data_IF_448165939164
#
_entry.id   IF_448165939164
#
_cell.length_a   1.000
_cell.length_b   1.000
_cell.length_c   1.000
_cell.angle_alpha   90.00
_cell.angle_beta   90.00
_cell.angle_gamma   90.00
#
_symmetry.space_group_name_H-M   'P 1'
#
loop_
_entity.id
_entity.type
_entity.pdbx_description
1 polymer ?
#
# COMPACT_ATOMS: atom_id res chain seq x y z
N UNK A 1 51.60 28.20 -24.39
CA UNK A 1 50.12 27.99 -25.47
C UNK A 1 49.60 26.80 -24.64
N UNK A 2 48.78 26.58 -23.40
CA UNK A 2 47.95 25.78 -23.24
C UNK A 2 46.44 25.95 -23.84
N UNK A 3 45.36 24.83 -24.55
CA UNK A 3 44.66 25.02 -25.27
C UNK A 3 43.64 24.21 -23.95
N UNK A 4 42.24 24.54 -23.97
CA UNK A 4 41.57 24.73 -22.78
C UNK A 4 40.70 22.99 -23.70
N UNK A 5 40.58 22.14 -22.93
CA UNK A 5 39.77 20.94 -23.22
C UNK A 5 37.87 21.65 -23.10
N UNK A 6 37.72 20.98 -24.33
CA UNK A 6 36.49 21.34 -24.01
C UNK A 6 35.66 20.77 -23.47
N UNK A 7 34.48 20.55 -22.66
CA UNK A 7 33.80 19.64 -21.67
C UNK A 7 32.50 19.61 -22.77
N UNK A 8 32.39 18.38 -23.55
CA UNK A 8 31.30 17.85 -24.14
C UNK A 8 30.48 17.51 -23.18
N UNK A 9 29.48 18.26 -22.84
CA UNK A 9 28.28 17.90 -22.29
C UNK A 9 27.36 17.74 -23.14
N UNK A 10 26.98 16.56 -23.72
CA UNK A 10 25.68 16.89 -24.22
C UNK A 10 24.82 16.63 -23.07
N UNK A 11 23.81 17.28 -23.98
CA UNK A 11 22.13 16.82 -23.36
C UNK A 11 22.02 15.55 -22.49
N UNK A 12 21.89 15.32 -21.57
CA UNK A 12 20.83 14.18 -20.36
C UNK A 12 20.00 14.07 -21.08
N UNK A 13 19.92 13.07 -22.20
CA UNK A 13 18.81 12.50 -22.94
C UNK A 13 17.70 12.05 -21.77
N UNK A 14 16.22 12.41 -21.84
CA UNK A 14 15.14 12.38 -20.91
C UNK A 14 14.75 10.75 -20.83
N UNK A 15 15.86 9.73 -19.90
CA UNK A 15 15.68 8.12 -19.73
C UNK A 15 14.05 8.25 -19.98
N UNK A 16 13.66 7.04 -20.65
CA UNK A 16 12.28 6.88 -20.87
C UNK A 16 11.27 6.83 -19.43
N UNK A 17 10.54 7.63 -19.49
CA UNK A 17 9.37 7.49 -18.53
C UNK A 17 9.20 6.14 -18.78
N UNK A 18 9.51 5.57 -17.13
CA UNK A 18 9.00 4.13 -17.24
C UNK A 18 7.61 3.92 -17.78
N UNK A 19 7.91 3.49 -18.79
CA UNK A 19 6.72 2.46 -19.22
C UNK A 19 6.29 1.46 -18.80
N UNK A 20 5.93 1.80 -17.48
CA UNK A 20 4.93 0.31 -17.20
C UNK A 20 4.04 -0.24 -17.98
N UNK A 21 4.20 -0.75 -19.03
CA UNK A 21 3.32 -1.56 -19.92
C UNK A 21 2.38 -2.09 -18.93
N UNK A 22 1.20 -2.28 -19.43
CA UNK A 22 -0.30 -3.21 -18.53
C UNK A 22 0.14 -4.12 -18.01
N UNK A 23 1.21 -5.16 -18.19
CA UNK A 23 1.73 -6.29 -17.49
C UNK A 23 2.42 -5.98 -15.90
N UNK A 24 2.50 -4.83 -15.54
CA UNK A 24 3.86 -4.20 -14.26
C UNK A 24 2.91 -3.66 -13.20
N UNK A 25 1.40 -3.38 -13.17
CA UNK A 25 0.84 -2.54 -12.21
C UNK A 25 -0.26 -3.61 -11.45
N UNK A 26 0.70 -4.53 -10.73
CA UNK A 26 0.33 -5.66 -9.41
C UNK A 26 1.20 -6.22 -8.57
N UNK A 27 1.08 -7.04 -8.39
CA UNK A 27 1.36 -8.06 -7.55
C UNK A 27 1.03 -9.18 -7.34
N UNK A 28 2.09 -10.15 -7.60
CA UNK A 28 1.66 -11.74 -7.24
C UNK A 28 2.80 -12.18 -6.03
N UNK A 29 1.54 -12.79 -5.19
CA UNK A 29 2.08 -13.50 -3.89
C UNK A 29 1.83 -15.19 -4.77
N UNK A 30 2.86 -16.05 -4.27
CA UNK A 30 2.84 -17.52 -4.50
C UNK A 30 3.35 -18.22 -3.52
N UNK A 31 2.37 -19.03 -2.70
CA UNK A 31 3.18 -20.07 -1.48
C UNK A 31 4.19 -19.44 -0.53
N UNK A 32 3.56 -18.46 -0.05
CA UNK A 32 4.21 -17.45 0.69
C UNK A 32 4.21 -17.84 2.26
N UNK A 33 5.16 -18.12 2.77
CA UNK A 33 4.64 -18.60 4.07
C UNK A 33 6.25 -17.57 5.20
N UNK A 34 5.93 -17.00 5.78
CA UNK A 34 6.53 -16.10 7.06
C UNK A 34 7.09 -16.74 8.22
N UNK A 35 7.83 -16.71 8.70
CA UNK A 35 8.11 -17.27 10.07
C UNK A 35 8.77 -16.23 11.19
N UNK A 36 8.18 -16.36 12.37
CA UNK A 36 8.80 -15.35 14.23
C UNK A 36 8.88 -16.82 14.55
N UNK A 37 10.17 -16.99 14.70
CA UNK A 37 10.51 -18.33 15.15
C UNK A 37 10.01 -19.49 15.09
N UNK A 38 9.02 -19.86 16.20
CA UNK A 38 8.15 -20.83 15.90
C UNK A 38 7.09 -20.89 15.37
N UNK A 39 6.23 -19.56 15.39
CA UNK A 39 5.39 -18.89 14.90
C UNK A 39 5.55 -18.64 13.32
N UNK A 40 4.35 -19.46 12.67
CA UNK A 40 3.95 -19.01 11.38
C UNK A 40 3.32 -17.73 11.57
N UNK A 41 3.40 -16.87 10.65
CA UNK A 41 2.51 -15.45 10.99
C UNK A 41 1.65 -15.04 9.55
N UNK A 42 2.68 -16.15 8.89
CA UNK A 42 1.70 -16.11 6.97
C UNK A 42 1.93 -17.45 6.36
N UNK A 43 0.52 -17.92 5.72
CA UNK A 43 0.36 -18.99 4.88
C UNK A 43 -0.75 -18.84 3.93
N UNK A 44 -0.11 -18.27 2.77
CA UNK A 44 -1.05 -17.94 1.94
C UNK A 44 -0.40 -18.52 0.33
N UNK A 45 -1.11 -19.54 0.01
CA UNK A 45 -0.66 -20.17 -1.34
C UNK A 45 -0.74 -19.46 -2.63
N UNK A 46 -1.83 -18.72 -2.65
CA UNK A 46 -1.40 -17.55 -4.12
C UNK A 46 -2.52 -16.22 -3.41
N UNK A 47 -1.92 -15.30 -4.25
CA UNK A 47 -2.60 -14.01 -3.48
C UNK A 47 -2.23 -12.88 -4.85
N UNK A 48 -2.95 -11.80 -5.31
CA UNK A 48 -2.68 -11.13 -6.21
C UNK A 48 -2.92 -9.81 -5.88
N UNK A 49 -2.47 -8.75 -6.08
CA UNK A 49 -3.55 -7.21 -6.26
C UNK A 49 -2.83 -6.96 -7.28
N UNK A 50 -3.88 -5.69 -7.89
CA UNK A 50 -3.87 -5.66 -9.32
C UNK A 50 -4.70 -3.74 -9.31
N UNK A 51 -4.64 -3.05 -10.48
CA UNK A 51 -5.05 -1.71 -10.62
C UNK A 51 -6.35 -1.60 -9.96
N UNK A 52 -6.42 -0.59 -8.85
CA UNK A 52 -7.52 -0.67 -8.29
C UNK A 52 -7.06 -0.51 -6.94
N UNK A 53 -7.98 -0.15 -5.77
CA UNK A 53 -7.77 -0.22 -4.24
C UNK A 53 -8.51 -1.49 -3.54
N UNK A 54 -7.18 -2.11 -3.07
CA UNK A 54 -7.58 -3.26 -2.21
C UNK A 54 -7.10 -3.05 -0.95
N UNK A 55 -8.29 -3.11 0.22
CA UNK A 55 -8.66 -2.86 1.69
C UNK A 55 -7.96 -4.44 2.13
N UNK A 56 -6.98 -4.40 2.79
CA UNK A 56 -6.45 -5.13 3.43
C UNK A 56 -6.59 -5.49 4.98
N UNK A 57 -8.09 -6.16 5.37
CA UNK A 57 -8.17 -6.25 6.62
C UNK A 57 -7.96 -7.41 7.63
N UNK A 58 -8.67 -7.31 8.76
CA UNK A 58 -8.27 -8.71 9.64
C UNK A 58 -7.96 -7.93 11.03
N UNK A 59 -8.10 -8.81 12.55
CA UNK A 59 -7.74 -8.60 13.12
C UNK A 59 -6.43 -8.05 13.47
N UNK A 60 -5.50 -7.64 15.27
CA UNK A 60 -4.95 -7.01 14.97
C UNK A 60 -3.77 -8.17 15.42
N UNK A 61 -2.45 -8.38 14.65
CA UNK A 61 -1.83 -9.34 14.21
C UNK A 61 -2.23 -10.65 13.70
N UNK A 62 -2.73 -10.50 12.42
CA UNK A 62 -3.36 -11.46 11.63
C UNK A 62 -2.23 -11.45 10.49
N UNK A 63 -1.25 -10.32 10.57
CA UNK A 63 -0.50 -10.47 9.51
C UNK A 63 -0.35 -9.66 8.18
N UNK A 64 -1.41 -8.44 8.42
CA UNK A 64 -1.46 -7.24 7.36
C UNK A 64 -0.09 -6.74 7.47
N UNK A 65 0.30 -6.09 8.42
CA UNK A 65 1.53 -5.66 8.53
C UNK A 65 2.74 -6.16 7.95
N UNK A 66 2.60 -7.78 8.05
CA UNK A 66 3.65 -8.57 7.70
C UNK A 66 3.92 -8.80 6.39
N UNK A 67 2.55 -8.78 5.99
CA UNK A 67 2.02 -9.40 4.20
C UNK A 67 2.95 -8.01 3.39
N UNK A 68 2.24 -6.61 3.75
CA UNK A 68 2.69 -5.20 3.25
C UNK A 68 4.66 -5.24 3.18
N UNK A 69 4.93 -5.83 4.68
CA UNK A 69 6.33 -5.73 4.59
C UNK A 69 7.02 -6.73 3.23
N UNK A 70 6.78 -8.02 3.27
CA UNK A 70 7.19 -8.86 2.32
C UNK A 70 6.79 -8.11 0.76
N UNK A 71 5.69 -7.66 0.65
CA UNK A 71 5.06 -7.31 -0.63
C UNK A 71 6.27 -5.92 -1.11
N UNK A 72 7.12 -5.63 0.00
CA UNK A 72 7.67 -4.18 -0.27
C UNK A 72 9.25 -4.64 -0.02
N UNK A 73 9.17 -5.78 -0.37
CA UNK A 73 10.70 -6.13 0.02
C UNK A 73 11.75 -6.19 1.18
N UNK A 74 10.83 -5.34 2.25
CA UNK A 74 11.37 -5.44 3.59
C UNK A 74 11.79 -6.35 4.27
N UNK A 75 10.80 -7.85 4.21
CA UNK A 75 11.24 -8.66 5.03
C UNK A 75 11.06 -9.67 3.96
N UNK A 76 12.35 -10.82 4.15
CA UNK A 76 12.51 -11.93 3.68
C UNK A 76 11.67 -13.05 3.96
N UNK A 77 10.49 -13.78 2.87
CA UNK A 77 9.56 -14.77 3.63
C UNK A 77 10.62 -15.96 3.39
N UNK A 78 10.26 -17.35 4.33
CA UNK A 78 10.87 -18.59 4.91
C UNK A 78 10.66 -19.46 3.29
N UNK A 79 9.70 -19.23 2.61
CA UNK A 79 9.69 -20.02 1.86
C UNK A 79 8.48 -19.12 0.52
N UNK A 80 8.14 -19.30 -0.55
CA UNK A 80 7.42 -18.29 -1.51
C UNK A 80 7.88 -17.34 -2.10
N UNK A 81 6.73 -16.38 -2.86
CA UNK A 81 8.04 -15.44 -3.51
C UNK A 81 6.67 -14.19 -3.92
N UNK A 82 7.41 -13.25 -4.15
CA UNK A 82 6.61 -12.40 -4.57
C UNK A 82 7.33 -11.30 -5.78
N UNK A 83 6.30 -11.05 -6.71
CA UNK A 83 6.69 -10.39 -8.23
C UNK A 83 5.48 -9.65 -8.77
N UNK A 84 6.31 -8.79 -9.53
CA UNK A 84 5.54 -7.69 -10.20
C UNK A 84 4.69 -7.86 -11.67
N UNK A 85 3.62 -7.52 -11.39
CA UNK A 85 3.23 -7.99 -12.47
C UNK A 85 2.85 -9.08 -12.88
N UNK A 86 2.28 -9.64 -14.12
CA UNK A 86 1.57 -10.92 -14.20
C UNK A 86 2.98 -11.87 -15.09
N UNK A 87 3.85 -11.72 -14.23
CA UNK A 87 5.25 -12.10 -15.44
C UNK A 87 5.52 -13.48 -14.29
N UNK A 88 5.32 -14.16 -13.68
CA UNK A 88 5.61 -15.68 -12.97
C UNK A 88 6.58 -15.18 -12.02
N UNK A 89 6.78 -15.60 -11.25
CA UNK A 89 7.78 -15.77 -10.22
C UNK A 89 9.15 -15.27 -10.69
N UNK A 90 10.07 -14.21 -10.60
CA UNK A 90 11.43 -13.82 -11.51
C UNK A 90 12.19 -15.29 -10.55
N UNK A 91 12.94 -15.80 -12.06
CA UNK A 91 13.91 -17.18 -12.21
C UNK A 91 15.06 -16.54 -11.26
N UNK A 92 15.18 -15.33 -10.77
CA UNK A 92 16.13 -14.66 -9.67
C UNK A 92 15.89 -13.85 -8.77
N UNK A 93 14.58 -13.76 -8.03
CA UNK A 93 14.15 -13.06 -6.95
C UNK A 93 15.14 -12.23 -6.12
N UNK A 94 16.42 -12.94 -5.59
CA UNK A 94 17.44 -12.36 -5.09
C UNK A 94 18.43 -11.65 -5.89
N UNK A 95 18.13 -11.25 -7.30
CA UNK A 95 19.19 -10.63 -8.54
C UNK A 95 18.91 -9.18 -8.11
N UNK A 96 20.17 -8.35 -7.86
CA UNK A 96 20.40 -6.77 -7.23
C UNK A 96 19.10 -5.93 -8.23
N UNK A 97 19.67 -6.00 -9.85
CA UNK A 97 18.48 -5.78 -11.01
C UNK A 97 17.39 -5.91 -10.45
N UNK A 98 16.56 -7.15 -10.32
CA UNK A 98 14.99 -7.62 -10.20
C UNK A 98 14.84 -6.66 -8.32
N UNK A 99 15.09 -7.05 -7.29
CA UNK A 99 15.37 -6.46 -6.09
C UNK A 99 15.20 -4.68 -6.34
N UNK A 100 15.84 -3.84 -7.06
CA UNK A 100 16.24 -2.74 -7.27
C UNK A 100 14.51 -2.54 -8.21
N UNK A 101 14.04 -2.86 -9.43
CA UNK A 101 12.79 -2.71 -10.13
C UNK A 101 12.15 -3.23 -9.49
N UNK A 102 11.99 -3.83 -8.44
CA UNK A 102 10.65 -4.21 -7.69
C UNK A 102 10.85 -2.50 -6.70
N UNK A 103 11.39 -2.67 -6.32
CA UNK A 103 11.68 -1.18 -5.02
C UNK A 103 11.42 0.41 -5.41
N UNK A 104 12.08 0.11 -6.98
CA UNK A 104 12.04 1.43 -7.47
C UNK A 104 10.29 1.84 -8.11
N UNK A 105 9.60 0.36 -8.43
CA UNK A 105 8.32 0.24 -8.56
C UNK A 105 7.13 0.25 -7.19
N UNK A 106 7.40 0.05 -6.22
CA UNK A 106 6.65 0.56 -5.05
C UNK A 106 7.34 1.54 -4.22
N UNK A 107 5.49 2.14 -3.78
CA UNK A 107 5.85 2.65 -2.57
C UNK A 107 5.13 2.32 -1.74
N UNK A 108 5.61 2.36 -0.37
CA UNK A 108 5.11 1.80 1.00
C UNK A 108 5.08 2.99 2.25
N UNK A 109 4.02 2.93 2.62
CA UNK A 109 4.07 4.13 4.03
C UNK A 109 4.22 2.53 5.11
N UNK A 110 4.86 3.06 6.20
CA UNK A 110 4.57 2.01 7.50
C UNK A 110 3.36 2.46 8.58
N UNK A 111 3.08 1.62 9.06
CA UNK A 111 1.81 2.05 10.11
C UNK A 111 2.80 3.36 11.45
N UNK A 112 4.03 2.91 11.75
CA UNK A 112 4.92 4.28 12.51
C UNK A 112 6.27 4.88 11.41
N UNK A 113 5.92 5.50 10.65
CA UNK A 113 7.11 6.27 10.01
C UNK A 113 8.11 7.08 10.77
N UNK A 114 9.34 6.37 10.68
CA UNK A 114 10.50 7.36 11.53
C UNK A 114 11.02 7.70 10.47
N UNK A 115 10.97 8.92 10.31
CA UNK A 115 11.59 10.21 9.64
C UNK A 115 12.16 11.35 10.47
N UNK A 116 12.96 11.41 10.26
CA UNK A 116 13.60 12.97 10.67
C UNK A 116 13.11 14.10 11.31
N UNK A 117 12.58 14.58 12.56
CA UNK A 117 11.35 15.76 12.58
C UNK A 117 11.98 17.01 12.30
N UNK A 118 12.79 16.82 12.15
CA UNK A 118 13.76 18.53 11.91
C UNK A 118 13.47 18.84 10.68
N UNK A 119 13.68 18.03 9.44
CA UNK A 119 13.16 18.18 8.11
C UNK A 119 11.92 19.21 8.11
N UNK A 120 12.06 20.00 6.87
CA UNK A 120 10.43 20.26 6.53
C UNK A 120 9.67 19.51 5.74
N UNK A 121 8.87 20.13 5.40
CA UNK A 121 7.78 19.19 4.63
C UNK A 121 8.75 18.80 3.08
N UNK A 122 9.10 20.23 2.21
CA UNK A 122 9.31 20.01 1.60
C UNK A 122 10.87 19.29 1.09
N UNK A 123 11.98 19.28 2.33
CA UNK A 123 13.17 18.79 2.47
C UNK A 123 12.56 17.02 2.70
N UNK A 124 11.96 16.68 3.12
CA UNK A 124 11.78 15.29 3.43
C UNK A 124 11.02 14.85 1.97
N UNK A 125 10.15 15.61 1.10
CA UNK A 125 9.79 15.12 0.33
C UNK A 125 11.17 14.88 -0.77
N UNK A 126 11.46 16.02 -0.34
CA UNK A 126 12.96 16.16 -1.94
C UNK A 126 13.84 15.06 -1.44
N UNK A 127 13.79 14.42 -0.19
CA UNK A 127 14.92 13.79 -0.05
C UNK A 127 14.44 12.55 -0.24
N UNK A 128 13.08 12.02 -0.19
CA UNK A 128 12.18 10.74 -0.85
C UNK A 128 12.34 10.86 -2.02
N UNK A 129 12.15 12.13 -3.10
CA UNK A 129 12.67 11.64 -4.62
C UNK A 129 14.22 11.61 -5.18
N UNK A 130 14.89 12.12 -4.10
CA UNK A 130 16.29 12.04 -4.64
C UNK A 130 16.80 10.28 -4.44
N UNK A 131 16.08 9.73 -2.81
CA UNK A 131 16.38 8.38 -2.81
C UNK A 131 15.69 7.30 -3.50
N UNK A 132 14.82 8.04 -4.18
CA UNK A 132 13.69 6.91 -5.14
C UNK A 132 14.23 7.19 -6.97
N UNK A 133 14.68 8.51 -6.61
CA UNK A 133 15.82 8.29 -7.83
C UNK A 133 14.98 8.95 -9.01
N UNK A 134 14.33 9.54 -8.37
CA UNK A 134 13.58 10.98 -9.47
C UNK A 134 14.51 11.30 -10.13
N UNK A 135 14.21 11.61 -11.65
CA UNK A 135 15.41 12.28 -12.51
C UNK A 135 15.64 13.92 -12.25
N UNK A 136 16.83 14.32 -11.77
CA UNK A 136 17.09 15.63 -11.41
C UNK A 136 16.50 16.91 -12.20
N UNK A 137 15.85 17.11 -13.60
CA UNK A 137 15.18 17.84 -14.15
C UNK A 137 13.70 17.73 -13.73
N UNK A 138 12.90 16.63 -13.66
CA UNK A 138 11.45 16.45 -12.78
C UNK A 138 11.15 16.62 -11.00
N UNK A 139 12.16 16.26 -10.45
CA UNK A 139 12.58 16.22 -9.62
C UNK A 139 11.56 17.69 -8.46
N UNK A 140 11.87 18.80 -8.70
CA UNK A 140 11.87 20.16 -8.42
C UNK A 140 9.94 20.45 -8.86
N UNK A 141 9.73 19.85 -9.83
CA UNK A 141 7.74 19.81 -10.57
C UNK A 141 7.43 18.59 -9.56
N UNK A 142 7.97 17.34 -9.85
CA UNK A 142 7.84 16.36 -9.31
C UNK A 142 6.75 16.60 -7.54
N UNK A 143 8.51 17.55 -6.82
CA UNK A 143 7.63 17.88 -5.55
C UNK A 143 7.14 18.77 -5.26
N UNK A 144 6.47 19.54 -6.03
CA UNK A 144 5.33 20.36 -5.54
C UNK A 144 4.31 19.83 -6.01
N UNK A 145 4.72 19.42 -6.65
CA UNK A 145 2.81 18.61 -7.53
C UNK A 145 2.32 17.79 -6.39
N UNK A 146 3.03 17.26 -5.83
CA UNK A 146 2.72 16.24 -4.59
C UNK A 146 2.69 16.65 -3.48
N UNK A 147 3.29 17.50 -3.01
CA UNK A 147 2.61 18.81 -1.93
C UNK A 147 1.34 19.03 -2.21
N UNK A 148 0.90 19.60 -3.21
CA UNK A 148 -0.21 20.74 -3.87
C UNK A 148 -1.41 19.17 -3.63
N UNK A 149 -0.98 18.47 -4.45
CA UNK A 149 -2.24 17.07 -4.47
C UNK A 149 -2.31 16.97 -3.25
N UNK A 150 -1.73 16.88 -1.76
CA UNK A 150 -2.04 16.28 -0.54
C UNK A 150 -2.29 17.72 0.52
N UNK A 151 -2.36 18.77 0.00
CA UNK A 151 -3.02 20.43 0.51
C UNK A 151 -1.48 20.25 1.40
N UNK A 152 -0.27 20.30 1.22
CA UNK A 152 0.49 20.53 2.17
C UNK A 152 1.40 22.08 1.85
N UNK A 153 0.63 23.00 1.13
CA UNK A 153 1.41 24.02 0.21
C UNK A 153 1.99 24.81 1.63
N UNK A 154 0.98 24.94 2.53
CA UNK A 154 0.71 26.13 3.24
C UNK A 154 2.10 25.87 4.25
N UNK A 155 2.00 24.49 4.67
CA UNK A 155 3.01 23.86 5.56
C UNK A 155 4.17 23.22 5.11
N UNK A 156 4.30 23.75 3.54
CA UNK A 156 5.96 23.34 2.97
C UNK A 156 6.97 23.35 3.50
N UNK A 157 6.86 24.79 4.75
CA UNK A 157 8.86 24.94 5.02
C UNK A 157 8.31 24.88 6.82
N UNK A 158 7.31 24.10 7.13
CA UNK A 158 6.94 23.88 8.67
C UNK A 158 7.80 21.96 8.78
N UNK A 159 8.55 22.32 9.76
CA UNK A 159 9.21 21.20 10.17
C UNK A 159 8.37 19.81 10.41
N UNK A 160 8.49 18.43 10.26
CA UNK A 160 7.47 17.59 10.60
C UNK A 160 7.02 17.17 12.01
N UNK A 161 7.68 17.44 12.76
CA UNK A 161 8.05 17.31 14.32
C UNK A 161 6.58 18.76 14.81
N UNK A 162 6.76 19.53 14.44
CA UNK A 162 5.66 20.76 14.40
C UNK A 162 4.37 20.49 13.48
N UNK A 163 4.48 19.48 12.67
CA UNK A 163 2.78 19.63 12.31
C UNK A 163 2.04 18.85 13.54
N UNK A 164 0.20 19.04 12.62
CA UNK A 164 -0.77 18.62 13.23
C UNK A 164 -0.74 16.42 12.88
N UNK A 165 -0.87 15.84 12.95
CA UNK A 165 -1.09 14.59 13.00
C UNK A 165 -1.45 14.20 11.90
N UNK A 166 -2.32 14.80 11.04
CA UNK A 166 -2.85 14.88 9.66
C UNK A 166 -1.92 15.21 8.65
N UNK A 167 -1.31 16.11 8.69
CA UNK A 167 -0.52 16.94 8.24
C UNK A 167 0.99 15.56 7.99
N UNK A 168 1.08 15.65 9.10
CA UNK A 168 2.48 14.80 9.52
C UNK A 168 2.30 13.49 8.05
N UNK A 169 1.08 12.93 8.87
CA UNK A 169 0.56 11.67 8.26
C UNK A 169 0.77 11.74 5.88
N UNK A 170 -0.10 12.70 6.32
CA UNK A 170 -0.04 13.37 4.58
C UNK A 170 1.53 13.62 4.19
N UNK A 171 2.11 14.18 4.89
CA UNK A 171 3.69 14.38 4.44
C UNK A 171 4.36 13.19 4.38
N UNK A 172 4.21 11.89 4.87
CA UNK A 172 4.39 10.80 4.79
C UNK A 172 3.73 9.88 3.64
N UNK A 173 2.73 10.09 3.32
CA UNK A 173 2.60 9.49 1.97
C UNK A 173 3.04 10.23 1.02
N UNK A 174 3.07 11.60 1.02
CA UNK A 174 4.07 12.25 0.05
C UNK A 174 5.22 12.07 -0.57
N UNK A 175 6.05 11.63 0.52
CA UNK A 175 6.97 10.55 0.20
C UNK A 175 6.89 9.23 -0.12
N UNK A 176 5.77 9.02 -0.05
CA UNK A 176 5.53 7.48 -0.30
C UNK A 176 5.12 7.40 -1.82
N UNK A 177 4.53 8.24 -2.20
CA UNK A 177 4.24 8.68 -3.91
C UNK A 177 5.30 9.28 -4.67
N UNK A 178 5.94 10.33 -4.26
CA UNK A 178 6.83 11.25 -5.20
C UNK A 178 7.70 10.42 -6.15
N UNK A 179 7.67 9.30 -6.18
CA UNK A 179 8.25 8.57 -7.26
C UNK A 179 7.19 8.05 -8.24
N UNK A 180 5.68 8.12 -8.19
CA UNK A 180 5.04 7.53 -9.26
C UNK A 180 4.81 5.85 -8.82
N UNK A 181 5.14 5.29 -7.89
CA UNK A 181 4.78 3.76 -7.84
C UNK A 181 4.07 3.38 -8.33
N UNK A 182 4.10 1.94 -9.29
CA UNK A 182 3.23 1.71 -10.00
C UNK A 182 2.10 0.68 -8.96
N UNK A 183 2.31 0.53 -7.57
CA UNK A 183 1.93 -0.22 -7.09
C UNK A 183 2.25 0.58 -5.17
N UNK A 184 0.91 0.60 -4.68
CA UNK A 184 1.25 1.40 -3.22
C UNK A 184 0.76 0.61 -2.56
N UNK A 185 1.81 0.64 -1.05
CA UNK A 185 1.05 -0.25 -0.12
C UNK A 185 1.51 0.66 1.29
N UNK A 186 0.14 0.78 2.01
CA UNK A 186 -0.18 1.62 3.13
C UNK A 186 -0.51 0.88 4.25
N UNK A 187 0.26 0.95 5.33
CA UNK A 187 0.05 0.30 6.43
C UNK A 187 -0.69 0.99 7.22
N UNK A 188 -2.15 1.64 7.52
CA UNK A 188 -3.14 1.99 8.22
C UNK A 188 -2.68 3.53 7.60
N UNK A 189 -3.03 4.03 6.95
CA UNK A 189 -2.78 5.45 6.17
C UNK A 189 -3.83 6.87 7.00
N UNK A 190 -5.08 6.36 7.41
CA UNK A 190 -6.01 7.15 7.84
C UNK A 190 -5.96 7.35 9.45
N UNK A 191 -5.23 6.55 10.04
CA UNK A 191 -5.26 6.40 11.75
C UNK A 191 -4.37 7.26 12.23
N UNK A 192 -5.46 8.24 13.24
CA UNK A 192 -4.97 9.42 13.63
C UNK A 192 -4.79 10.79 12.74
N UNK A 193 -5.81 10.58 11.70
CA UNK A 193 -6.54 11.88 11.00
C UNK A 193 -7.77 12.00 11.52
N UNK A 194 -8.14 13.28 11.57
CA UNK A 194 -9.22 13.73 11.73
C UNK A 194 -10.00 13.93 10.25
N UNK A 195 -11.50 13.61 10.53
CA UNK A 195 -12.66 13.65 9.41
C UNK A 195 -12.19 13.79 8.57
N UNK A 196 -12.18 15.50 8.54
CA UNK A 196 -11.71 16.39 7.56
C UNK A 196 -11.05 16.20 6.43
N UNK A 197 -9.61 15.60 7.26
CA UNK A 197 -8.44 15.47 6.22
C UNK A 197 -8.51 14.07 5.66
N UNK A 198 -9.57 13.07 6.49
CA UNK A 198 -9.46 11.31 6.17
C UNK A 198 -10.67 11.52 4.96
N UNK A 199 -11.59 12.58 4.64
CA UNK A 199 -12.02 12.40 3.46
C UNK A 199 -10.97 13.33 1.91
N UNK A 200 -10.45 13.93 2.63
CA UNK A 200 -9.13 14.79 1.52
C UNK A 200 -8.35 13.54 1.01
N UNK A 201 -7.63 12.76 2.04
CA UNK A 201 -6.90 11.37 1.56
C UNK A 201 -7.62 10.44 0.86
N UNK A 202 -8.96 10.04 1.15
CA UNK A 202 -9.56 9.70 0.56
C UNK A 202 -9.91 9.73 -0.83
N UNK A 203 -9.88 11.08 -1.34
CA UNK A 203 -10.23 11.88 -2.42
C UNK A 203 -9.06 11.49 -3.53
N UNK A 204 -7.80 11.69 -2.68
CA UNK A 204 -6.80 11.75 -3.75
C UNK A 204 -6.13 10.19 -3.26
N UNK A 205 -6.48 8.88 -2.82
CA UNK A 205 -6.30 7.37 -3.13
C UNK A 205 -7.06 6.83 -3.57
N UNK A 206 -8.19 7.88 -4.02
CA UNK A 206 -9.49 7.27 -5.11
C UNK A 206 -8.94 7.50 -6.64
N UNK A 207 -8.38 8.50 -6.60
CA UNK A 207 -7.85 8.92 -7.60
C UNK A 207 -6.16 8.35 -8.48
N UNK A 208 -5.82 7.96 -7.50
CA UNK A 208 -4.57 6.64 -7.64
C UNK A 208 -5.00 5.50 -8.06
N UNK A 209 -6.01 5.27 -7.24
CA UNK A 209 -6.44 3.44 -7.63
C UNK A 209 -6.79 3.39 -9.19
N UNK A 210 -7.29 4.89 -9.80
CA UNK A 210 -7.93 4.44 -10.98
C UNK A 210 -6.27 4.07 -12.21
N UNK A 211 -5.30 4.19 -11.45
CA UNK A 211 -4.20 3.77 -12.95
C UNK A 211 -3.30 3.12 -12.05
N UNK A 212 -3.13 2.76 -10.81
CA UNK A 212 -2.16 2.22 -9.74
C UNK A 212 -2.70 0.87 -9.22
N UNK A 213 -2.21 0.19 -8.30
CA UNK A 213 -2.30 -0.67 -7.80
C UNK A 213 -2.35 -0.40 -5.88
N UNK A 214 -3.33 0.09 -5.40
CA UNK A 214 -3.21 0.48 -4.43
C UNK A 214 -3.73 -0.54 -3.20
N UNK A 215 -2.96 -1.05 -2.08
CA UNK A 215 -3.34 -1.97 -1.30
C UNK A 215 -3.18 -0.97 0.12
N UNK A 216 -3.98 -0.85 0.82
CA UNK A 216 -4.11 -0.44 1.88
C UNK A 216 -4.56 -1.44 3.36
N UNK A 217 -3.97 -1.45 4.28
CA UNK A 217 -4.30 -2.14 5.47
C UNK A 217 -5.18 -1.20 6.73
N UNK A 218 -6.84 -1.02 6.56
CA UNK A 218 -7.60 -0.62 7.89
C UNK A 218 -8.25 -1.42 8.31
N UNK A 219 -8.66 -0.91 9.51
CA UNK A 219 -9.60 -1.05 10.46
C UNK A 219 -11.10 -0.78 9.98
N UNK A 220 -11.05 0.66 10.09
CA UNK A 220 -12.20 1.70 9.39
C UNK A 220 -13.01 0.47 8.02
N UNK A 221 -14.33 0.40 8.54
CA UNK A 221 -15.37 0.22 7.72
C UNK A 221 -15.23 1.16 6.99
N UNK A 222 -15.93 2.22 7.20
CA UNK A 222 -15.92 3.59 5.88
C UNK A 222 -14.77 3.74 4.95
N UNK A 223 -13.53 3.47 5.42
CA UNK A 223 -12.22 3.35 4.10
C UNK A 223 -12.59 1.79 3.29
N UNK A 224 -13.43 0.74 4.28
CA UNK A 224 -13.81 0.02 2.81
C UNK A 224 -15.02 -0.28 2.03
N UNK A 225 -16.06 0.88 2.72
CA UNK A 225 -17.00 0.92 1.63
C UNK A 225 -16.75 2.20 0.80
N UNK A 226 -16.31 3.37 0.87
CA UNK A 226 -15.89 4.93 0.02
C UNK A 226 -14.59 4.42 -0.51
N UNK A 227 -13.95 3.61 -0.78
CA UNK A 227 -12.60 3.69 -1.37
C UNK A 227 -12.75 1.89 -1.80
N UNK A 228 -12.91 1.02 -1.37
CA UNK A 228 -12.13 -0.41 -1.91
C UNK A 228 -13.31 -0.78 -3.05
N UNK A 229 -12.52 -1.18 -3.89
CA UNK A 229 -12.81 -1.98 -5.31
C UNK A 229 -12.62 -3.59 -4.58
N UNK A 230 -11.72 -3.88 -3.77
CA UNK A 230 -11.33 -5.33 -3.33
C UNK A 230 -11.12 -5.33 -1.78
N UNK A 231 -11.71 -6.16 -1.39
CA UNK A 231 -11.65 -6.62 0.20
C UNK A 231 -11.06 -8.43 0.52
N UNK A 232 -9.06 -8.01 0.76
CA UNK A 232 -9.05 -8.84 1.66
C UNK A 232 -8.73 -8.94 2.67
N UNK A 233 -9.48 -10.11 3.72
CA UNK A 233 -9.24 -10.27 5.08
C UNK A 233 -8.61 -11.74 5.66
N UNK A 234 -7.90 -11.34 6.20
CA UNK A 234 -6.71 -12.13 6.71
C UNK A 234 -7.17 -12.52 8.03
N UNK A 235 -7.29 -13.95 8.64
CA UNK A 235 -6.84 -14.42 10.13
C UNK A 235 -5.75 -15.68 10.29
N UNK A 236 -5.02 -15.20 10.98
CA UNK A 236 -4.14 -16.29 11.79
C UNK A 236 -3.03 -16.54 10.45
N UNK A 237 -2.77 -15.39 9.78
CA UNK A 237 -2.13 -15.70 8.51
C UNK A 237 -2.17 -15.64 7.24
N UNK A 238 -3.35 -16.41 7.34
CA UNK A 238 -4.28 -17.07 5.91
C UNK A 238 -5.48 -15.76 5.33
N UNK A 239 -5.62 -16.27 4.10
CA UNK A 239 -6.75 -15.27 3.75
C UNK A 239 -8.22 -16.02 3.84
N UNK A 240 -9.13 -15.67 3.97
CA UNK A 240 -10.69 -16.07 5.00
C UNK A 240 -11.33 -15.51 4.16
N UNK A 241 -11.39 -14.33 3.50
CA UNK A 241 -11.54 -13.77 2.26
C UNK A 241 -11.14 -13.17 1.49
N UNK A 242 -11.68 -12.90 0.02
CA UNK A 242 -11.42 -12.38 -1.06
C UNK A 242 -12.25 -12.06 -2.22
N UNK A 243 -12.36 -10.77 -2.22
CA UNK A 243 -13.89 -10.45 -3.18
C UNK A 243 -14.01 -9.02 -2.78
N UNK A 244 -15.17 -8.67 -3.38
CA UNK A 244 -16.02 -7.00 -3.53
C UNK A 244 -16.79 -6.81 -1.78
N UNK A 245 -16.99 -5.48 -1.74
CA UNK A 245 -17.35 -5.30 -0.31
C UNK A 245 -18.60 -5.53 -0.34
N UNK A 246 -19.46 -5.51 -1.73
CA UNK A 246 -20.39 -6.33 -1.72
C UNK A 246 -20.66 -7.97 -1.66
N UNK A 247 -19.76 -8.54 -1.83
CA UNK A 247 -19.78 -10.05 -1.67
C UNK A 247 -19.37 -10.06 -0.27
N UNK A 248 -18.60 -9.21 0.52
CA UNK A 248 -18.59 -9.23 2.23
C UNK A 248 -19.59 -9.21 2.87
N UNK A 249 -20.04 -7.92 2.59
CA UNK A 249 -21.86 -7.59 2.86
C UNK A 249 -22.80 -9.05 2.99
N UNK A 250 -22.75 -9.31 1.74
CA UNK A 250 -23.79 -10.30 1.60
C UNK A 250 -23.38 -11.66 2.33
N UNK A 251 -21.65 -11.92 2.67
CA UNK A 251 -22.16 -13.25 3.76
C UNK A 251 -22.38 -12.76 5.05
N UNK A 252 -22.39 -11.74 5.15
CA UNK A 252 -23.06 -11.56 6.96
C UNK A 252 -24.58 -11.68 7.10
N UNK A 253 -25.17 -12.03 5.66
CA UNK A 253 -26.73 -12.66 5.90
C UNK A 253 -27.59 -11.00 5.93
N UNK A 254 -27.55 -10.53 4.45
CA UNK A 254 -27.99 -9.23 4.13
C UNK A 254 -29.05 -8.85 4.24
N UNK A 255 -29.37 -8.22 5.71
CA UNK A 255 -30.26 -7.30 6.12
C UNK A 255 -30.50 -5.33 5.29
N UNK A 256 -31.24 -5.21 5.23
CA UNK A 256 -31.76 -3.80 4.88
C UNK A 256 -31.06 -2.57 5.31
N UNK A 257 -29.95 -3.07 6.76
CA UNK A 257 -29.76 -2.05 7.19
C UNK A 257 -27.89 -1.47 6.81
N UNK A 258 -27.79 -0.04 7.34
CA UNK A 258 -26.69 0.86 6.80
C UNK A 258 -25.64 0.13 6.49
N UNK A 259 -24.70 0.55 5.44
CA UNK A 259 -23.99 -0.07 5.12
C UNK A 259 -22.92 -0.53 5.21
N UNK A 260 -22.44 0.18 6.76
CA UNK A 260 -21.30 0.12 7.85
C UNK A 260 -21.13 -0.62 8.68
N UNK A 261 -22.79 -0.77 9.26
CA UNK A 261 -23.17 -2.15 10.04
C UNK A 261 -22.99 -3.27 9.45
N UNK A 262 -23.18 -3.30 8.40
CA UNK A 262 -23.45 -4.53 7.40
C UNK A 262 -21.77 -5.10 7.24
N UNK A 263 -20.86 -4.15 6.81
CA UNK A 263 -19.36 -4.34 6.61
C UNK A 263 -19.03 -4.63 8.08
N UNK A 264 -19.23 -4.41 9.02
CA UNK A 264 -18.55 -4.03 10.30
C UNK A 264 -19.16 -5.58 10.93
N UNK A 265 -20.02 -6.74 10.73
CA UNK A 265 -20.69 -7.46 11.44
C UNK A 265 -20.33 -8.40 10.37
N UNK A 266 -19.96 -8.37 8.99
CA UNK A 266 -19.31 -9.34 7.82
C UNK A 266 -17.78 -9.53 8.75
N UNK A 267 -16.93 -8.13 9.21
CA UNK A 267 -15.65 -8.62 9.26
C UNK A 267 -15.79 -9.70 11.22
N UNK A 268 -16.22 -9.23 11.81
CA UNK A 268 -16.47 -9.47 13.14
C UNK A 268 -17.01 -11.12 12.63
N UNK A 269 -17.79 -11.79 12.11
CA UNK A 269 -17.91 -12.98 11.63
C UNK A 269 -16.83 -13.62 10.98
N UNK A 270 -15.94 -12.74 10.25
CA UNK A 270 -15.33 -13.69 9.84
C UNK A 270 -13.60 -13.90 10.91
N UNK A 271 -13.63 -12.87 11.76
CA UNK A 271 -12.61 -12.87 12.84
C UNK A 271 -12.82 -13.94 13.99
N UNK A 272 -14.33 -13.95 14.31
CA UNK A 272 -14.42 -14.83 15.26
C UNK A 272 -14.71 -16.43 14.77
N UNK A 273 -14.34 -16.79 13.56
CA UNK A 273 -14.62 -18.48 13.35
C UNK A 273 -15.81 -18.57 13.05
N UNK A 274 -16.97 -18.20 12.34
CA UNK A 274 -18.09 -18.49 12.32
C UNK A 274 -18.89 -20.02 12.28
N UNK A 275 -18.80 -20.30 13.66
CA UNK A 275 -19.51 -21.46 14.05
C UNK A 275 -20.91 -21.52 13.98
N UNK A 276 -21.30 -21.58 12.52
CA UNK A 276 -22.59 -21.88 12.48
C UNK A 276 -22.72 -23.49 11.48
N UNK A 277 -22.34 -24.25 12.20
CA UNK A 277 -22.80 -25.55 11.77
C UNK A 277 -24.06 -25.82 12.21
N UNK A 278 -25.07 -25.35 11.49
CA UNK A 278 -26.12 -25.97 11.38
C UNK A 278 -26.60 -27.03 12.28
N UNK A 279 -26.93 -27.41 13.70
CA UNK A 279 -27.85 -28.07 14.18
C UNK A 279 -29.15 -27.97 13.17
N UNK A 280 -28.70 -29.03 12.04
CA UNK A 280 -29.85 -30.36 11.43
C UNK A 280 -29.97 -31.59 11.51
N UNK A 281 -30.36 -32.13 13.00
CA UNK A 281 -30.60 -33.23 13.17
C UNK A 281 -31.83 -33.10 14.65
N UNK A 282 -32.65 -32.94 13.48
CA UNK A 282 -34.09 -33.51 13.78
C UNK A 282 -34.27 -34.70 14.82
N UNK A 283 -34.39 -34.82 15.89
CA UNK A 283 -34.45 -36.21 16.70
C UNK A 283 -36.33 -36.56 16.19
N UNK A 284 -36.11 -37.48 15.61
CA UNK A 284 -37.65 -38.31 15.31
C UNK A 284 -37.74 -38.96 16.41
N UNK A 285 -38.65 -38.97 17.81
CA UNK A 285 -39.50 -40.24 18.49
C UNK A 285 -40.11 -39.49 19.05
#
# INVERSE_FOLDING_TARGET
MITPRRSDNAPDEPGPALDCGDGARGLDVRDLVVRYRARTALDIPRLSFRPGITALTGSNGSGKTTLLKVCALLLRPAAGSVSLGNRGPDPDPDKRANVRRHREAIGYLPQAPDFPGHFTVHEAVTYAAWLRRVPRGRRAETVRRVIDDLNLTEVTEARLRSLSGGNRQRAHIAQAVVHEPAVLLLDEPTTGIDVEHRMELRTYLARLGRTRCVVLSTHHTEDIELLADRVVSLREGRVVFDGTPAELTARAGGGTDDGARSVERALNNLSSGGNSRQDADGGAR
#
